data_IF_662447444135
#
_entry.id   IF_662447444135
#
_cell.length_a   1.000
_cell.length_b   1.000
_cell.length_c   1.000
_cell.angle_alpha   90.00
_cell.angle_beta   90.00
_cell.angle_gamma   90.00
#
_symmetry.space_group_name_H-M   'P 1'
#
loop_
_entity.id
_entity.type
_entity.pdbx_description
1 polymer ?
#
# COMPACT_ATOMS: atom_id res chain seq x y z
N UNK A 1 1.84 26.06 6.82
CA UNK A 1 1.34 27.25 7.47
C UNK A 1 1.35 28.65 7.81
N UNK A 2 1.39 29.42 6.37
CA UNK A 2 1.80 30.63 6.03
C UNK A 2 0.55 31.33 5.49
N UNK A 3 -0.45 31.89 6.47
CA UNK A 3 -1.54 32.48 5.48
C UNK A 3 -0.44 33.74 5.74
N UNK A 4 -0.01 34.82 4.62
CA UNK A 4 0.83 35.61 4.75
C UNK A 4 0.11 37.13 3.26
N UNK A 5 -0.89 37.76 4.14
CA UNK A 5 -0.45 39.28 3.68
C UNK A 5 -0.32 40.40 4.28
N UNK A 6 1.17 40.98 3.68
CA UNK A 6 1.53 42.16 3.93
C UNK A 6 2.63 42.10 2.45
N UNK A 7 2.81 43.13 2.52
CA UNK A 7 3.35 44.70 2.97
C UNK A 7 3.40 45.31 1.48
N UNK A 8 1.92 46.90 1.98
CA UNK A 8 2.39 47.09 0.73
C UNK A 8 1.97 49.21 1.12
N UNK A 9 2.36 49.71 0.24
CA UNK A 9 2.69 51.41 0.77
C UNK A 9 2.02 52.33 0.44
N UNK A 10 0.65 51.97 0.12
CA UNK A 10 -0.73 52.59 -0.39
C UNK A 10 -1.92 52.03 0.68
N UNK A 11 -2.92 53.06 0.24
CA UNK A 11 -3.88 51.98 1.54
C UNK A 11 -4.79 50.97 0.83
N UNK A 12 -5.08 50.39 2.06
CA UNK A 12 -5.54 48.85 2.00
C UNK A 12 -7.21 48.78 2.73
N UNK A 13 -8.11 48.33 2.06
CA UNK A 13 -8.94 47.45 2.94
C UNK A 13 -8.60 46.85 4.08
N UNK A 14 -9.16 47.08 5.73
CA UNK A 14 -9.14 46.65 6.78
C UNK A 14 -8.97 45.46 6.75
N UNK A 15 -10.48 44.79 5.82
CA UNK A 15 -10.56 43.65 5.80
C UNK A 15 -9.46 42.61 5.48
N UNK A 16 -8.53 42.97 4.72
CA UNK A 16 -6.87 42.16 4.38
C UNK A 16 -6.42 42.34 5.03
N UNK A 17 -5.94 42.63 6.02
CA UNK A 17 -5.11 42.61 7.77
C UNK A 17 -5.90 41.44 8.49
N UNK A 18 -6.81 41.34 8.28
CA UNK A 18 -7.36 40.15 9.37
C UNK A 18 -6.91 38.68 8.80
N UNK A 19 -5.90 37.91 9.49
CA UNK A 19 -6.00 36.29 9.22
C UNK A 19 -6.37 35.82 9.09
N UNK A 20 -6.98 34.91 8.15
CA UNK A 20 -7.61 33.82 7.51
C UNK A 20 -7.16 32.51 8.11
N UNK A 21 -7.64 32.32 9.34
CA UNK A 21 -7.15 30.77 10.67
C UNK A 21 -8.33 30.13 9.83
N UNK A 22 -7.66 28.37 9.07
CA UNK A 22 -8.66 27.49 8.66
C UNK A 22 -9.21 27.25 10.09
N UNK A 23 -10.55 27.04 10.00
CA UNK A 23 -11.69 26.69 10.95
C UNK A 23 -11.69 25.20 10.56
N UNK A 24 -11.48 24.30 11.32
CA UNK A 24 -11.83 23.21 10.91
C UNK A 24 -10.76 22.19 10.23
N UNK A 25 -9.54 22.53 9.85
CA UNK A 25 -8.76 21.86 8.95
C UNK A 25 -8.75 20.29 9.40
N UNK A 26 -8.43 19.28 10.61
CA UNK A 26 -8.36 18.40 10.81
C UNK A 26 -9.57 17.31 10.18
N UNK A 27 -11.11 18.11 10.31
CA UNK A 27 -12.17 17.75 9.93
C UNK A 27 -11.70 17.39 8.12
N UNK A 28 -11.53 18.66 7.81
CA UNK A 28 -11.35 18.64 6.33
C UNK A 28 -10.64 17.70 5.50
N UNK A 29 -9.70 17.05 6.63
CA UNK A 29 -8.56 16.36 6.16
C UNK A 29 -8.82 15.13 6.31
N UNK A 30 -9.78 14.62 7.41
CA UNK A 30 -10.93 13.51 7.69
C UNK A 30 -11.63 13.08 6.69
N UNK A 31 -12.44 14.20 5.82
CA UNK A 31 -13.35 14.13 4.90
C UNK A 31 -12.42 13.97 3.67
N UNK A 32 -11.43 14.28 3.15
CA UNK A 32 -10.55 14.17 1.78
C UNK A 32 -10.11 13.04 2.07
N UNK A 33 -9.59 12.40 3.63
CA UNK A 33 -9.07 10.75 3.51
C UNK A 33 -9.95 10.11 3.19
N UNK A 34 -11.64 10.11 4.00
CA UNK A 34 -12.62 9.17 3.96
C UNK A 34 -12.60 9.21 2.00
N UNK A 35 -13.09 10.04 1.78
CA UNK A 35 -13.44 10.19 0.24
C UNK A 35 -12.48 9.34 -0.39
N UNK A 36 -11.41 9.56 -0.51
CA UNK A 36 -10.26 9.01 -1.49
C UNK A 36 -10.22 7.97 -1.11
N UNK A 37 -10.34 6.93 -0.23
CA UNK A 37 -10.61 5.58 0.40
C UNK A 37 -11.90 5.13 0.02
N UNK A 38 -12.80 5.56 -0.16
CA UNK A 38 -14.19 5.13 -0.78
C UNK A 38 -13.87 5.25 -1.96
N UNK A 39 -13.18 6.00 -3.03
CA UNK A 39 -13.22 5.63 -4.42
C UNK A 39 -12.12 5.01 -4.85
N UNK A 40 -11.09 4.86 -4.00
CA UNK A 40 -9.99 3.80 -4.26
C UNK A 40 -10.36 2.22 -3.94
N UNK A 41 -11.18 2.22 -2.73
CA UNK A 41 -11.58 1.04 -2.87
C UNK A 41 -12.52 0.09 -3.31
N UNK A 42 -13.48 0.83 -3.97
CA UNK A 42 -14.52 0.65 -4.40
C UNK A 42 -14.34 -0.70 -5.70
N UNK A 43 -13.46 -0.52 -6.30
CA UNK A 43 -13.06 -1.46 -7.02
C UNK A 43 -11.87 -2.64 -6.62
N UNK A 44 -11.47 -2.44 -5.38
CA UNK A 44 -10.76 -3.25 -4.28
C UNK A 44 -11.21 -4.47 -4.16
N UNK A 45 -10.90 -5.38 -4.37
CA UNK A 45 -11.05 -7.28 -4.07
C UNK A 45 -10.00 -7.87 -3.71
N UNK A 46 -10.45 -8.14 -1.74
CA UNK A 46 -9.17 -9.02 -1.42
C UNK A 46 -9.35 -10.09 -2.17
N UNK A 47 -8.03 -10.93 -2.47
CA UNK A 47 -7.35 -12.03 -3.32
C UNK A 47 -7.79 -12.90 -2.02
N UNK A 48 -8.16 -14.31 -2.54
CA UNK A 48 -8.23 -15.93 -1.49
C UNK A 48 -7.03 -16.31 -1.01
N UNK A 49 -7.07 -16.42 0.31
CA UNK A 49 -5.95 -16.61 1.28
C UNK A 49 -4.95 -18.17 0.66
N UNK A 50 -3.82 -17.72 0.51
CA UNK A 50 -3.11 -19.18 0.14
C UNK A 50 -2.65 -19.86 1.95
N UNK A 51 -2.35 -21.19 1.49
CA UNK A 51 -2.33 -22.17 2.74
C UNK A 51 -0.72 -21.96 2.72
N UNK A 52 -0.64 -22.92 4.06
CA UNK A 52 0.66 -22.68 4.20
C UNK A 52 1.28 -23.95 3.47
N UNK A 53 2.67 -24.25 2.76
CA UNK A 53 3.22 -25.21 1.94
C UNK A 53 2.87 -24.83 0.67
N UNK A 54 1.65 -24.43 -0.23
CA UNK A 54 1.07 -24.16 -1.32
C UNK A 54 2.09 -23.76 -2.55
N UNK A 55 2.10 -24.22 -3.66
CA UNK A 55 2.78 -24.25 -5.04
C UNK A 55 2.37 -22.50 -5.63
N UNK A 56 3.08 -21.65 -5.55
CA UNK A 56 2.76 -20.29 -5.95
C UNK A 56 3.89 -20.21 -6.76
N UNK A 57 3.45 -19.18 -7.87
CA UNK A 57 4.51 -18.29 -8.88
C UNK A 57 4.60 -16.76 -8.07
N UNK A 58 5.62 -16.06 -8.33
CA UNK A 58 6.11 -15.38 -7.45
C UNK A 58 6.19 -14.31 -8.35
N UNK A 59 5.60 -12.58 -8.70
CA UNK A 59 5.64 -11.87 -9.52
C UNK A 59 7.71 -11.27 -9.07
N UNK A 60 8.88 -10.97 -10.07
CA UNK A 60 9.52 -10.28 -9.68
C UNK A 60 10.20 -9.73 -10.94
N UNK A 61 9.77 -8.66 -11.01
CA UNK A 61 9.46 -7.37 -11.64
C UNK A 61 8.72 -7.84 -12.69
N UNK A 62 8.61 -8.34 -14.15
CA UNK A 62 7.92 -8.47 -14.53
C UNK A 62 7.41 -10.23 -15.35
N UNK A 63 8.42 -10.70 -14.29
CA UNK A 63 8.33 -12.31 -14.84
C UNK A 63 7.48 -13.14 -13.06
N UNK A 64 7.41 -14.50 -13.71
CA UNK A 64 6.55 -14.69 -12.77
C UNK A 64 7.52 -16.46 -12.51
N UNK A 65 7.77 -16.99 -11.37
CA UNK A 65 9.12 -17.13 -10.81
C UNK A 65 8.28 -18.22 -10.09
N UNK A 66 8.76 -19.79 -10.24
CA UNK A 66 8.23 -20.48 -9.10
C UNK A 66 8.55 -20.24 -8.03
N UNK A 67 7.38 -20.94 -6.49
CA UNK A 67 8.01 -20.37 -5.67
C UNK A 67 6.65 -21.03 -4.07
N UNK A 68 6.81 -21.50 -3.68
CA UNK A 68 6.30 -21.80 -2.06
C UNK A 68 6.25 -21.18 -0.96
N UNK A 69 4.78 -21.17 -0.69
CA UNK A 69 4.73 -20.47 0.49
C UNK A 69 5.28 -21.03 1.61
N UNK A 70 5.37 -20.34 2.80
CA UNK A 70 6.13 -20.81 4.10
C UNK A 70 5.27 -20.56 4.88
N UNK A 71 4.76 -19.16 4.91
CA UNK A 71 3.59 -18.60 6.08
C UNK A 71 2.97 -17.29 5.38
N UNK A 72 2.08 -16.90 6.59
CA UNK A 72 1.37 -15.46 6.01
C UNK A 72 2.18 -14.70 7.64
N UNK A 73 2.51 -13.59 6.94
CA UNK A 73 2.88 -12.53 7.61
C UNK A 73 1.94 -11.88 8.37
N UNK A 74 2.72 -11.04 9.70
CA UNK A 74 1.73 -10.36 10.58
C UNK A 74 0.87 -9.35 9.91
N UNK A 75 1.66 -8.41 8.83
CA UNK A 75 0.74 -7.71 8.56
C UNK A 75 -0.38 -8.34 7.15
N UNK A 76 -1.43 -7.39 6.81
CA UNK A 76 -2.40 -8.15 6.30
C UNK A 76 -2.26 -8.48 4.71
N UNK A 77 -2.18 -9.07 4.13
CA UNK A 77 -2.25 -9.69 2.92
C UNK A 77 -0.75 -9.82 2.31
N UNK A 78 -0.01 -9.67 3.60
CA UNK A 78 1.73 -10.14 3.22
C UNK A 78 2.03 -11.49 3.81
N UNK A 79 2.85 -12.38 2.53
CA UNK A 79 3.08 -13.48 2.46
C UNK A 79 4.81 -13.84 2.50
N UNK A 80 5.36 -14.59 3.24
CA UNK A 80 6.72 -15.28 3.58
C UNK A 80 6.72 -16.52 2.31
N UNK A 81 7.35 -15.88 1.37
CA UNK A 81 7.85 -17.22 0.08
C UNK A 81 8.76 -17.67 -0.04
N UNK A 82 9.33 -18.73 -0.25
CA UNK A 82 10.50 -19.36 -0.70
C UNK A 82 10.85 -19.37 -2.48
N UNK A 83 11.78 -18.96 -2.79
CA UNK A 83 11.82 -19.11 -4.11
C UNK A 83 13.43 -19.67 -4.02
N UNK A 84 13.88 -20.13 -5.38
CA UNK A 84 15.45 -20.84 -5.58
C UNK A 84 16.41 -19.89 -4.65
N UNK A 85 16.80 -18.68 -4.48
CA UNK A 85 17.61 -18.33 -4.18
C UNK A 85 17.54 -17.87 -2.88
N UNK A 86 16.22 -17.32 -2.21
CA UNK A 86 15.92 -17.29 -0.73
C UNK A 86 14.26 -16.94 -0.36
N UNK A 87 14.32 -16.17 1.33
CA UNK A 87 12.62 -16.17 1.66
C UNK A 87 12.91 -14.69 1.76
N UNK A 88 11.56 -14.24 0.66
CA UNK A 88 11.13 -13.18 0.26
C UNK A 88 9.83 -12.78 1.04
N UNK A 89 9.58 -11.43 1.16
CA UNK A 89 8.02 -10.99 1.84
C UNK A 89 7.70 -10.43 0.55
N UNK A 90 6.36 -10.73 -0.02
CA UNK A 90 5.68 -10.60 -1.12
C UNK A 90 4.36 -10.31 -0.66
N UNK A 91 3.67 -9.16 -1.69
CA UNK A 91 1.60 -9.38 -1.37
C UNK A 91 1.40 -10.25 -1.96
N UNK A 92 -0.19 -10.30 -1.77
CA UNK A 92 -0.80 -11.16 -2.24
C UNK A 92 -0.92 -11.15 -3.72
N UNK A 93 -1.24 -9.85 -4.10
CA UNK A 93 -1.40 -10.26 -5.65
C UNK A 93 -0.18 -10.18 -6.18
N UNK A 94 1.38 -10.34 -5.71
CA UNK A 94 2.29 -10.84 -6.34
C UNK A 94 2.01 -12.31 -6.55
N UNK A 95 1.33 -12.76 -6.15
CA UNK A 95 1.54 -14.55 -6.17
C UNK A 95 0.53 -14.75 -6.93
N UNK A 96 0.87 -15.72 -7.62
CA UNK A 96 -0.86 -16.95 -8.22
C UNK A 96 -0.47 -17.89 -7.67
N UNK A 97 -1.58 -18.74 -7.30
CA UNK A 97 -1.58 -20.46 -7.22
C UNK A 97 -1.28 -21.09 -8.07
N UNK A 98 -0.31 -21.83 -8.04
CA UNK A 98 0.02 -23.02 -9.77
C UNK A 98 -0.55 -24.28 -8.64
N UNK A 99 -1.11 -25.01 -10.06
CA UNK A 99 -1.17 -26.29 -9.86
C UNK A 99 -0.30 -27.26 -10.09
N UNK A 100 0.96 -26.70 -10.38
CA UNK A 100 2.40 -27.41 -10.54
C UNK A 100 2.83 -27.37 -8.84
N UNK A 101 3.20 -28.69 -9.00
CA UNK A 101 3.88 -29.89 -7.54
C UNK A 101 5.10 -28.25 -7.24
N UNK A 102 5.03 -27.74 -5.63
CA UNK A 102 5.76 -26.99 -5.24
C UNK A 102 7.24 -27.14 -5.70
N UNK A 103 7.97 -26.02 -6.52
CA UNK A 103 9.43 -26.85 -6.07
C UNK A 103 10.29 -26.70 -4.62
N UNK A 104 10.83 -27.81 -5.59
CA UNK A 104 11.61 -28.85 -4.10
C UNK A 104 12.91 -27.82 -4.03
N UNK A 105 13.31 -27.06 -3.21
CA UNK A 105 14.60 -26.15 -2.87
C UNK A 105 15.18 -26.44 -1.80
N UNK A 106 16.50 -27.84 -2.54
CA UNK A 106 17.35 -28.12 -1.81
C UNK A 106 17.78 -27.69 -1.19
N UNK A 107 17.73 -27.34 0.37
CA UNK A 107 18.62 -26.59 1.23
C UNK A 107 19.87 -27.48 1.02
N UNK A 108 20.92 -26.39 1.05
CA UNK A 108 22.51 -27.00 0.69
C UNK A 108 23.10 -26.78 1.82
N UNK A 109 23.43 -27.95 2.60
CA UNK A 109 24.11 -28.04 4.15
C UNK A 109 25.52 -27.25 4.55
#
# INVERSE_FOLDING_TARGET
MQNRTLREKLPIKTECLRPQIPINIKRDKELAQTKTKKYYDRNARDLPSLSKNQSVLVKTGRIWKPGKVVDKHEKPRSYIVQTESSFIRRNRKDLRPSMNAPPVFMEEQ
#
